data_IF_427132753976
#
_entry.id   IF_427132753976
#
_cell.length_a   1.000
_cell.length_b   1.000
_cell.length_c   1.000
_cell.angle_alpha   90.00
_cell.angle_beta   90.00
_cell.angle_gamma   90.00
#
_symmetry.space_group_name_H-M   'P 1'
#
loop_
_entity.id
_entity.type
_entity.pdbx_description
1 polymer ?
#
# COMPACT_ATOMS: atom_id res chain seq x y z
N UNK A 1 3.75 -9.50 -20.15
CA UNK A 1 3.48 -10.31 -19.55
C UNK A 1 4.54 -11.26 -19.15
N UNK A 2 5.05 -10.96 -17.98
CA UNK A 2 6.00 -12.07 -18.18
C UNK A 2 5.53 -13.17 -17.30
N UNK A 3 6.10 -14.68 -17.58
CA UNK A 3 6.32 -15.74 -17.00
C UNK A 3 6.03 -15.76 -15.60
N UNK A 4 6.49 -15.36 -14.71
CA UNK A 4 7.10 -14.93 -13.66
C UNK A 4 5.84 -14.43 -12.88
N UNK A 5 5.07 -12.95 -13.49
CA UNK A 5 3.83 -12.39 -13.11
C UNK A 5 2.60 -13.13 -13.36
N UNK A 6 2.70 -14.07 -14.47
CA UNK A 6 1.24 -15.36 -14.49
C UNK A 6 1.38 -16.31 -13.50
N UNK A 7 2.46 -16.89 -13.00
CA UNK A 7 2.99 -17.40 -12.32
C UNK A 7 2.12 -16.79 -10.84
N UNK A 8 2.81 -16.43 -10.37
CA UNK A 8 2.30 -15.18 -9.22
C UNK A 8 0.48 -15.38 -9.08
N UNK A 9 -0.09 -14.52 -10.45
CA UNK A 9 -1.14 -14.33 -10.26
C UNK A 9 -2.24 -15.29 -10.52
N UNK A 10 -0.80 -16.82 -11.07
CA UNK A 10 -2.01 -17.95 -10.71
C UNK A 10 -2.07 -18.42 -9.53
N UNK A 11 -1.03 -18.30 -8.76
CA UNK A 11 -0.58 -18.73 -7.17
C UNK A 11 -1.86 -17.61 -6.16
N UNK A 12 -1.88 -16.29 -6.52
CA UNK A 12 -2.86 -15.51 -5.87
C UNK A 12 -4.42 -16.50 -5.63
N UNK A 13 -4.43 -16.52 -7.27
CA UNK A 13 -5.92 -17.10 -7.45
C UNK A 13 -6.20 -18.29 -6.50
N UNK A 14 -5.35 -19.53 -6.87
CA UNK A 14 -5.37 -20.83 -6.12
C UNK A 14 -5.35 -20.25 -4.70
N UNK A 15 -4.59 -19.67 -4.46
CA UNK A 15 -4.55 -19.93 -2.59
C UNK A 15 -5.76 -18.92 -2.03
N UNK A 16 -6.47 -17.83 -2.98
CA UNK A 16 -7.96 -17.17 -3.01
C UNK A 16 -9.53 -18.11 -3.01
N UNK A 17 -8.79 -18.93 -3.90
CA UNK A 17 -10.14 -20.40 -4.11
C UNK A 17 -10.20 -20.91 -2.68
N UNK A 18 -8.66 -21.77 -2.44
CA UNK A 18 -8.57 -22.45 -1.30
C UNK A 18 -9.05 -21.87 -0.15
N UNK A 19 -8.71 -20.54 0.29
CA UNK A 19 -9.36 -19.98 1.18
C UNK A 19 -10.49 -19.84 1.51
N UNK A 20 -11.33 -19.18 0.49
CA UNK A 20 -12.55 -19.61 0.36
C UNK A 20 -13.48 -20.71 0.36
N UNK A 21 -13.19 -21.38 -0.23
CA UNK A 21 -13.93 -23.23 0.14
C UNK A 21 -13.33 -23.41 1.45
N UNK A 22 -12.63 -23.46 2.09
CA UNK A 22 -12.11 -23.59 3.26
C UNK A 22 -12.98 -22.86 4.10
N UNK A 23 -13.40 -21.41 4.30
CA UNK A 23 -14.10 -20.72 4.70
C UNK A 23 -15.72 -21.20 4.60
N UNK A 24 -16.37 -21.20 3.58
CA UNK A 24 -17.13 -22.10 3.10
C UNK A 24 -17.64 -23.32 4.18
N UNK A 25 -16.85 -24.59 3.95
CA UNK A 25 -16.87 -25.72 4.82
C UNK A 25 -16.76 -24.95 6.21
N UNK A 26 -16.34 -24.43 6.64
CA UNK A 26 -16.15 -23.72 8.34
C UNK A 26 -17.43 -23.13 8.68
N UNK A 27 -18.34 -22.53 7.62
CA UNK A 27 -19.36 -21.62 7.48
C UNK A 27 -21.08 -22.61 7.92
N UNK A 28 -20.76 -23.51 6.81
CA UNK A 28 -21.52 -24.93 6.81
C UNK A 28 -21.90 -25.78 7.97
N UNK A 29 -20.54 -25.80 8.58
CA UNK A 29 -20.19 -26.65 9.85
C UNK A 29 -21.09 -25.19 10.87
N UNK A 30 -20.89 -24.02 11.15
CA UNK A 30 -21.51 -23.40 11.93
C UNK A 30 -23.08 -23.31 11.50
N UNK A 31 -23.56 -23.45 10.45
CA UNK A 31 -25.21 -23.77 10.23
C UNK A 31 -25.55 -24.92 10.52
N UNK A 32 -24.69 -25.78 10.05
CA UNK A 32 -25.15 -27.49 11.08
C UNK A 32 -25.20 -27.53 12.31
N UNK A 33 -24.84 -26.58 12.87
CA UNK A 33 -24.78 -26.63 14.97
C UNK A 33 -25.43 -24.70 14.83
N UNK A 34 -26.85 -24.24 14.70
CA UNK A 34 -27.14 -23.24 15.11
C UNK A 34 -27.36 -22.84 15.96
N UNK A 35 -27.49 -23.15 17.47
CA UNK A 35 -27.17 -23.42 18.76
C UNK A 35 -26.36 -22.99 19.58
N UNK A 36 -25.35 -23.42 19.25
CA UNK A 36 -24.12 -23.38 19.69
C UNK A 36 -23.79 -22.05 19.58
N UNK A 37 -23.06 -21.29 20.99
CA UNK A 37 -22.64 -19.95 21.43
C UNK A 37 -21.38 -19.65 20.71
N UNK A 38 -21.61 -19.27 18.89
CA UNK A 38 -19.99 -19.27 18.42
C UNK A 38 -19.81 -17.71 18.75
N UNK A 39 -18.00 -17.27 18.92
CA UNK A 39 -17.33 -16.68 19.16
C UNK A 39 -17.12 -15.77 18.06
N UNK A 40 -18.36 -14.77 17.58
CA UNK A 40 -18.44 -14.23 16.56
C UNK A 40 -17.15 -12.64 16.40
N UNK A 41 -16.76 -12.75 17.47
CA UNK A 41 -15.93 -11.91 17.16
C UNK A 41 -14.23 -12.52 16.74
N UNK A 42 -14.62 -13.55 17.47
CA UNK A 42 -12.88 -14.50 17.02
C UNK A 42 -13.02 -15.10 15.54
N UNK A 43 -14.57 -15.27 14.87
CA UNK A 43 -14.51 -16.05 13.50
C UNK A 43 -14.14 -14.77 12.53
N UNK A 44 -14.40 -13.40 13.13
CA UNK A 44 -14.83 -11.78 12.43
C UNK A 44 -13.27 -11.54 12.34
N UNK A 45 -12.21 -12.27 13.01
CA UNK A 45 -10.87 -11.54 13.18
C UNK A 45 -10.23 -12.85 12.52
N UNK A 46 -10.50 -14.03 11.84
CA UNK A 46 -10.27 -14.76 11.62
C UNK A 46 -9.36 -14.61 10.00
N UNK A 47 -8.30 -14.28 9.62
CA UNK A 47 -8.17 -14.72 8.66
C UNK A 47 -8.16 -15.31 7.59
N UNK A 48 -8.77 -16.35 7.59
CA UNK A 48 -9.38 -17.55 6.67
C UNK A 48 -10.58 -17.07 6.51
N UNK A 49 -11.47 -15.94 6.91
CA UNK A 49 -12.44 -15.29 6.59
C UNK A 49 -12.21 -14.43 5.86
N UNK A 50 -13.19 -14.75 4.60
CA UNK A 50 -12.73 -13.93 3.63
C UNK A 50 -14.18 -12.84 2.99
N UNK A 51 -13.74 -11.62 2.50
CA UNK A 51 -14.52 -10.64 2.68
C UNK A 51 -15.64 -11.11 1.56
N UNK A 52 -15.72 -12.27 0.82
CA UNK A 52 -16.72 -13.51 -0.04
C UNK A 52 -17.67 -13.45 0.87
N UNK A 53 -16.91 -14.52 1.94
CA UNK A 53 -17.88 -15.31 2.89
C UNK A 53 -18.95 -14.35 3.65
N UNK A 54 -17.87 -12.87 3.97
CA UNK A 54 -18.64 -12.11 4.94
C UNK A 54 -20.15 -11.16 4.01
N UNK A 55 -20.12 -11.20 2.51
CA UNK A 55 -20.87 -10.89 1.74
C UNK A 55 -21.93 -11.84 1.67
N UNK A 56 -21.36 -13.17 1.57
CA UNK A 56 -22.62 -14.49 1.27
C UNK A 56 -23.64 -14.69 2.38
N UNK A 57 -22.99 -14.10 3.49
CA UNK A 57 -23.63 -14.30 4.77
C UNK A 57 -23.62 -13.26 5.79
N UNK A 58 -24.80 -12.17 5.27
CA UNK A 58 -24.29 -10.86 5.70
C UNK A 58 -25.39 -10.47 6.92
N UNK A 59 -26.32 -11.91 7.06
CA UNK A 59 -27.51 -11.82 8.19
C UNK A 59 -26.40 -12.51 9.55
N UNK A 60 -25.23 -13.01 9.58
CA UNK A 60 -24.52 -13.60 10.23
C UNK A 60 -24.01 -12.32 11.54
N UNK A 61 -23.82 -12.78 12.79
CA UNK A 61 -23.30 -11.49 13.84
C UNK A 61 -21.66 -10.67 13.42
N UNK A 62 -21.90 -10.51 12.03
CA UNK A 62 -19.87 -10.21 12.23
C UNK A 62 -20.02 -8.88 13.11
N UNK A 63 -18.54 -9.32 13.79
CA UNK A 63 -18.08 -8.09 14.62
C UNK A 63 -17.01 -7.37 13.60
N UNK A 64 -17.04 -5.89 13.52
CA UNK A 64 -16.50 -4.80 12.45
C UNK A 64 -15.19 -4.30 12.67
N UNK A 65 -15.31 -5.04 14.55
CA UNK A 65 -13.91 -4.16 15.04
C UNK A 65 -12.85 -5.54 14.63
N UNK A 66 -12.88 -6.74 14.36
CA UNK A 66 -12.56 -7.82 13.99
C UNK A 66 -11.93 -7.81 12.46
N UNK A 67 -13.31 -7.69 11.57
CA UNK A 67 -13.33 -7.11 9.96
C UNK A 67 -11.95 -6.53 10.02
N UNK A 68 -12.14 -5.08 11.03
CA UNK A 68 -11.15 -4.01 10.73
C UNK A 68 -9.58 -4.31 11.19
N UNK A 69 -9.63 -5.66 12.04
CA UNK A 69 -8.05 -5.89 12.18
C UNK A 69 -7.35 -6.74 10.86
N UNK A 70 -8.25 -7.49 9.97
CA UNK A 70 -8.41 -8.03 8.99
C UNK A 70 -7.35 -7.78 8.05
N UNK A 71 -5.87 -8.07 7.65
CA UNK A 71 -5.05 -7.73 7.03
C UNK A 71 -5.43 -8.14 5.44
N UNK A 72 -6.73 -8.82 5.03
CA UNK A 72 -7.07 -8.81 3.38
C UNK A 72 -8.28 -7.82 3.67
N UNK A 73 -8.54 -6.83 4.42
CA UNK A 73 -9.40 -5.88 4.18
C UNK A 73 -9.21 -4.87 3.29
N UNK A 74 -9.93 -4.60 2.18
CA UNK A 74 -9.76 -3.85 1.13
C UNK A 74 -10.35 -2.40 1.15
N UNK A 75 -9.97 -1.26 0.96
CA UNK A 75 -10.67 -0.30 0.40
C UNK A 75 -11.98 0.03 0.13
N UNK A 76 -11.89 -1.37 -1.31
CA UNK A 76 -13.12 -1.36 -2.17
C UNK A 76 -14.56 -2.01 -1.42
N UNK A 77 -14.06 -2.76 -0.62
CA UNK A 77 -15.40 -3.61 0.27
C UNK A 77 -15.61 -2.13 1.26
N UNK A 78 -14.90 -1.97 2.30
CA UNK A 78 -15.20 -0.79 3.06
C UNK A 78 -16.26 0.33 2.68
N UNK A 79 -15.84 0.31 1.37
CA UNK A 79 -16.36 1.65 0.39
C UNK A 79 -17.89 0.85 0.03
N UNK A 80 -17.86 -0.25 -0.70
CA UNK A 80 -19.45 -0.78 -0.54
C UNK A 80 -19.93 -0.80 0.74
N UNK A 81 -19.64 -0.70 1.46
CA UNK A 81 -20.25 -1.17 3.32
C UNK A 81 -19.92 -0.12 3.94
N UNK A 82 -19.63 1.22 3.24
CA UNK A 82 -19.27 2.47 4.21
C UNK A 82 -20.41 3.01 5.39
N UNK A 83 -21.37 2.30 4.94
CA UNK A 83 -22.87 3.06 6.08
C UNK A 83 -22.53 2.21 7.39
N UNK A 84 -21.92 0.99 7.10
CA UNK A 84 -21.47 0.47 8.48
C UNK A 84 -20.67 1.00 9.45
N UNK A 85 -21.22 0.31 10.74
CA UNK A 85 -20.00 1.22 11.79
C UNK A 85 -18.90 0.78 12.10
N UNK A 86 -17.89 0.85 11.23
CA UNK A 86 -16.50 0.64 11.12
C UNK A 86 -15.98 1.70 12.59
N UNK A 87 -14.72 0.82 12.86
CA UNK A 87 -13.84 1.18 13.48
C UNK A 87 -12.75 2.15 13.02
N UNK A 88 -13.18 3.19 12.91
CA UNK A 88 -12.51 3.81 11.76
C UNK A 88 -10.67 4.48 12.46
N UNK A 89 -10.57 4.34 13.61
CA UNK A 89 -9.12 4.33 14.45
C UNK A 89 -8.21 2.96 13.95
N UNK A 90 -8.53 1.71 13.84
CA UNK A 90 -8.67 0.52 13.09
C UNK A 90 -7.76 0.39 11.60
N UNK A 91 -9.16 1.57 11.00
CA UNK A 91 -9.03 1.56 9.78
C UNK A 91 -7.81 2.15 9.32
N UNK A 92 -7.76 3.37 10.08
CA UNK A 92 -6.46 4.07 9.72
C UNK A 92 -5.34 3.83 9.90
N UNK A 93 -5.07 2.64 10.65
CA UNK A 93 -3.67 1.85 10.56
C UNK A 93 -3.65 1.16 8.91
N UNK A 94 -4.38 0.67 8.28
CA UNK A 94 -4.46 0.03 6.94
C UNK A 94 -3.58 0.50 6.21
N UNK A 95 -2.59 -0.29 6.41
CA UNK A 95 -1.47 0.06 4.80
C UNK A 95 -2.00 0.28 3.29
N UNK A 96 -3.01 -0.10 3.39
CA UNK A 96 -3.71 -0.02 1.87
C UNK A 96 -4.49 1.25 1.95
N UNK A 97 -4.97 2.23 3.27
CA UNK A 97 -5.41 3.24 3.08
C UNK A 97 -4.84 4.60 2.55
N UNK A 98 -5.33 4.84 1.23
CA UNK A 98 -4.76 5.88 0.18
C UNK A 98 -5.11 7.40 0.98
N UNK A 99 -4.24 8.38 0.66
CA UNK A 99 -4.95 10.01 0.61
C UNK A 99 -6.17 10.18 -0.08
N UNK A 100 -6.29 9.88 -0.62
CA UNK A 100 -7.01 10.04 -1.62
C UNK A 100 -9.05 9.53 -0.72
N UNK A 101 -8.95 8.07 -0.04
CA UNK A 101 -9.79 7.82 0.55
C UNK A 101 -10.15 8.41 1.69
N UNK A 102 -9.09 9.11 2.15
CA UNK A 102 -9.48 9.92 3.32
C UNK A 102 -10.11 11.19 2.84
N UNK A 103 -9.48 11.70 1.63
CA UNK A 103 -9.88 12.86 1.27
C UNK A 103 -11.62 12.76 0.54
N UNK A 104 -11.96 11.50 0.22
CA UNK A 104 -13.21 10.83 -0.18
C UNK A 104 -14.27 11.00 0.88
N UNK A 105 -13.98 10.76 1.91
CA UNK A 105 -14.29 10.91 3.58
C UNK A 105 -14.37 11.27 4.43
N UNK A 106 -14.04 12.73 4.26
CA UNK A 106 -13.59 13.60 5.78
C UNK A 106 -14.62 13.66 6.62
N UNK A 107 -15.66 13.23 6.85
CA UNK A 107 -16.50 13.32 8.06
C UNK A 107 -16.43 12.38 8.59
N UNK A 108 -15.36 11.17 8.12
CA UNK A 108 -15.29 9.74 8.69
C UNK A 108 -14.52 10.37 10.71
N UNK A 109 -14.23 9.70 11.66
CA UNK A 109 -13.41 9.93 12.45
C UNK A 109 -12.21 9.23 12.79
N UNK A 110 -11.56 10.09 11.60
CA UNK A 110 -10.15 9.17 11.10
C UNK A 110 -9.41 9.38 12.18
N UNK A 111 -7.92 8.75 12.95
CA UNK A 111 -7.28 8.61 13.90
C UNK A 111 -5.65 9.17 12.91
N UNK A 112 -5.57 10.24 13.23
CA UNK A 112 -4.86 11.24 12.57
C UNK A 112 -3.18 11.31 13.05
N UNK A 113 -3.45 10.21 14.05
CA UNK A 113 -1.98 9.91 14.45
C UNK A 113 -1.26 9.06 13.65
N UNK A 114 -2.46 7.56 13.56
CA UNK A 114 -2.05 7.06 12.87
C UNK A 114 -1.78 6.93 11.39
N UNK A 115 -2.77 7.91 11.01
CA UNK A 115 -2.46 8.34 9.24
C UNK A 115 -0.90 8.87 9.59
N UNK A 116 -0.26 10.04 10.38
CA UNK A 116 0.85 9.97 10.05
C UNK A 116 2.08 9.08 9.81
N UNK A 117 1.48 7.92 10.65
CA UNK A 117 2.69 6.85 9.74
C UNK A 117 2.35 5.85 8.68
N UNK A 118 1.27 6.59 7.82
CA UNK A 118 0.85 5.61 6.62
C UNK A 118 1.99 5.92 5.48
N UNK A 119 2.47 5.04 4.93
CA UNK A 119 3.52 5.43 3.69
C UNK A 119 3.16 5.30 2.43
N UNK A 120 1.78 5.78 2.27
CA UNK A 120 1.20 6.44 1.49
C UNK A 120 0.96 7.79 1.99
N UNK A 121 1.33 8.55 2.99
CA UNK A 121 1.25 10.11 3.09
C UNK A 121 2.31 10.93 1.85
N UNK A 122 1.67 11.89 1.70
CA UNK A 122 2.63 13.03 1.21
C UNK A 122 2.58 14.10 1.45
N UNK A 123 3.69 14.75 1.07
CA UNK A 123 3.65 16.04 1.69
C UNK A 123 2.49 16.91 1.41
N UNK A 124 1.98 16.91 0.35
CA UNK A 124 0.76 17.85 -0.30
C UNK A 124 -0.04 17.48 0.49
N UNK A 125 -0.49 16.46 0.67
CA UNK A 125 -1.67 16.07 1.74
C UNK A 125 -1.61 16.50 3.20
N UNK A 126 -0.35 16.28 3.72
CA UNK A 126 0.25 17.14 5.19
C UNK A 126 -0.45 18.84 5.41
N UNK A 127 0.12 19.18 3.86
CA UNK A 127 0.15 20.78 3.43
C UNK A 127 -1.34 21.79 3.40
N UNK A 128 -2.12 20.43 2.92
CA UNK A 128 -3.42 20.86 2.62
C UNK A 128 -4.33 20.81 4.28
N UNK A 129 -3.54 20.05 4.98
CA UNK A 129 -4.40 19.48 6.19
C UNK A 129 -3.64 20.01 7.71
N UNK A 130 -2.85 20.80 7.38
CA UNK A 130 -2.48 21.47 8.50
C UNK A 130 -2.86 21.82 9.73
N UNK A 131 -4.51 21.93 9.84
CA UNK A 131 -5.08 22.17 11.11
C UNK A 131 -5.76 20.72 11.66
N UNK A 132 -4.82 19.63 11.08
CA UNK A 132 -5.01 17.96 11.69
C UNK A 132 -4.07 17.84 12.93
N UNK A 133 -4.48 16.88 14.11
CA UNK A 133 -3.44 17.00 14.63
C UNK A 133 -2.66 15.66 14.71
N UNK A 134 -1.36 16.07 13.60
CA UNK A 134 -0.27 15.25 13.25
C UNK A 134 0.71 14.73 14.27
N UNK A 135 1.23 13.85 13.70
CA UNK A 135 1.65 12.90 15.27
C UNK A 135 3.29 13.58 14.26
N UNK A 136 4.05 14.92 14.50
CA UNK A 136 4.85 15.07 13.83
C UNK A 136 6.69 13.73 13.62
N UNK A 137 6.63 13.60 15.14
CA UNK A 137 7.53 12.30 15.83
C UNK A 137 7.48 11.28 14.25
N UNK A 138 6.01 10.97 14.06
CA UNK A 138 5.82 9.91 13.23
C UNK A 138 6.14 10.24 11.51
N UNK A 139 5.58 11.38 11.43
CA UNK A 139 6.09 11.83 9.60
C UNK A 139 7.54 11.91 9.54
N UNK A 140 8.15 12.37 10.62
CA UNK A 140 9.78 11.96 10.29
C UNK A 140 10.38 10.60 9.97
N UNK A 141 9.31 9.63 10.04
CA UNK A 141 10.14 8.24 9.26
C UNK A 141 9.48 8.11 8.20
N UNK A 142 8.70 8.99 7.56
CA UNK A 142 8.21 8.76 6.18
C UNK A 142 8.94 9.12 5.01
N UNK A 143 9.50 7.93 3.84
CA UNK A 143 10.40 7.54 3.32
C UNK A 143 10.99 9.19 2.11
N UNK A 144 9.91 9.43 1.95
CA UNK A 144 9.75 10.75 0.79
C UNK A 144 9.74 12.29 1.82
N UNK A 145 9.99 12.46 3.01
CA UNK A 145 10.62 13.51 4.09
C UNK A 145 11.61 14.14 2.87
N UNK A 146 11.29 15.55 2.99
CA UNK A 146 12.21 16.08 2.08
C UNK A 146 12.79 17.29 3.15
N UNK A 147 13.69 18.06 3.10
CA UNK A 147 14.88 18.73 3.57
C UNK A 147 13.59 20.20 3.53
N UNK A 148 13.27 20.81 2.49
CA UNK A 148 12.50 21.79 2.45
C UNK A 148 11.30 22.22 2.65
N UNK A 149 10.85 20.63 2.91
CA UNK A 149 9.09 20.66 3.88
C UNK A 149 9.81 20.72 5.38
N UNK A 150 10.75 20.22 5.80
CA UNK A 150 11.35 20.29 7.16
C UNK A 150 11.75 22.01 7.45
N UNK A 151 12.45 22.31 6.46
CA UNK A 151 13.02 23.56 6.68
C UNK A 151 11.83 24.99 6.81
N UNK A 152 10.32 24.58 5.84
CA UNK A 152 9.44 24.95 5.92
C UNK A 152 8.24 25.26 7.57
N UNK A 153 8.57 24.48 8.44
CA UNK A 153 8.03 24.02 9.23
C UNK A 153 8.40 23.80 10.67
N UNK A 154 9.69 24.67 11.13
CA UNK A 154 10.67 24.52 11.82
C UNK A 154 10.38 24.19 13.52
N UNK A 155 8.71 25.02 13.51
CA UNK A 155 8.13 24.65 14.35
C UNK A 155 7.24 23.50 15.07
N UNK A 156 7.70 22.66 14.62
CA UNK A 156 6.85 21.17 14.50
C UNK A 156 8.01 20.07 15.25
N UNK A 157 7.16 19.58 16.02
CA UNK A 157 8.09 18.24 16.64
C UNK A 157 8.51 17.33 16.42
N UNK A 158 9.94 17.28 15.22
CA UNK A 158 10.09 16.63 14.62
C UNK A 158 11.55 15.37 15.29
N UNK A 159 11.65 14.37 15.07
CA UNK A 159 11.86 13.09 15.69
C UNK A 159 13.30 13.37 14.46
N UNK A 160 14.51 14.11 15.05
CA UNK A 160 15.68 14.35 14.45
C UNK A 160 16.59 12.72 14.56
N UNK A 161 15.97 12.18 15.30
CA UNK A 161 17.22 10.49 15.21
C UNK A 161 16.62 10.14 14.33
N UNK A 162 15.16 9.98 13.68
CA UNK A 162 14.53 9.30 12.46
C UNK A 162 14.84 10.13 11.24
N UNK A 163 15.18 11.36 11.49
CA UNK A 163 15.39 12.39 10.53
C UNK A 163 16.97 11.55 9.47
N UNK A 164 17.70 11.68 10.60
CA UNK A 164 19.14 11.38 10.46
C UNK A 164 19.30 10.01 9.83
N UNK A 165 18.42 9.08 10.17
CA UNK A 165 18.33 7.72 9.57
C UNK A 165 17.77 7.82 8.15
N UNK A 166 16.31 8.37 7.79
CA UNK A 166 15.87 9.04 6.81
C UNK A 166 16.83 9.60 5.73
N UNK A 167 17.88 10.51 6.12
CA UNK A 167 18.78 10.99 5.53
C UNK A 167 19.63 9.97 5.03
N UNK A 168 20.47 8.77 5.86
CA UNK A 168 21.02 7.85 5.32
C UNK A 168 20.48 7.29 4.40
N UNK A 169 18.63 7.03 4.30
CA UNK A 169 18.72 6.21 3.57
C UNK A 169 17.79 7.44 1.84
N UNK A 170 18.29 8.95 2.19
CA UNK A 170 18.51 9.73 1.02
C UNK A 170 19.72 9.48 0.10
N UNK A 171 21.14 9.08 0.99
CA UNK A 171 22.02 8.56 0.21
C UNK A 171 21.98 7.64 -0.69
N UNK A 172 21.30 6.67 -0.23
CA UNK A 172 21.10 5.12 -1.45
C UNK A 172 20.28 5.59 -2.09
N UNK A 173 19.09 6.40 -2.17
CA UNK A 173 18.50 7.21 -3.34
C UNK A 173 19.07 7.96 -4.11
N UNK A 174 19.59 8.66 -3.86
CA UNK A 174 20.82 9.86 -4.50
C UNK A 174 21.52 8.78 -5.25
N UNK A 175 22.37 7.53 -4.54
CA UNK A 175 23.07 6.87 -5.55
C UNK A 175 22.43 5.98 -6.53
N UNK A 176 21.16 5.78 -6.59
CA UNK A 176 20.30 4.82 -7.50
C UNK A 176 20.04 5.48 -8.38
N UNK A 177 19.85 7.34 -8.08
CA UNK A 177 19.53 8.20 -9.46
C UNK A 177 20.48 8.91 -10.13
N UNK A 178 21.71 8.78 -9.28
CA UNK A 178 22.58 8.96 -9.81
C UNK A 178 22.72 7.56 -11.13
N UNK A 179 22.81 6.29 -11.01
CA UNK A 179 23.40 5.41 -11.53
C UNK A 179 22.39 5.41 -12.90
N UNK A 180 20.91 5.65 -12.56
CA UNK A 180 19.86 6.05 -13.52
C UNK A 180 20.15 7.00 -14.33
N UNK A 181 20.67 8.23 -13.77
CA UNK A 181 21.11 9.32 -15.09
C UNK A 181 22.54 8.86 -15.40
N UNK A 182 23.29 8.10 -15.28
CA UNK A 182 24.53 7.67 -16.19
C UNK A 182 23.97 6.45 -16.74
N UNK A 183 23.10 5.87 -16.64
CA UNK A 183 22.90 5.04 -17.49
C UNK A 183 21.97 5.68 -18.94
N UNK A 184 21.22 6.67 -18.46
CA UNK A 184 21.11 7.68 -19.53
C UNK A 184 21.59 8.47 -20.14
N UNK A 185 22.67 8.91 -19.76
CA UNK A 185 23.91 8.95 -20.56
C UNK A 185 24.71 8.52 -21.63
N UNK A 186 24.92 7.11 -21.12
CA UNK A 186 25.08 6.22 -21.55
C UNK A 186 24.72 5.98 -22.77
N UNK A 187 23.55 5.72 -22.77
CA UNK A 187 22.09 5.39 -23.63
C UNK A 187 22.42 6.82 -24.59
N UNK A 188 22.14 8.20 -23.93
CA UNK A 188 22.62 8.85 -24.98
C UNK A 188 23.47 9.21 -25.55
N UNK A 189 24.73 8.90 -25.07
CA UNK A 189 26.10 9.05 -25.88
C UNK A 189 25.95 7.71 -27.16
N UNK A 190 25.46 6.62 -26.93
CA UNK A 190 25.59 5.53 -27.77
C UNK A 190 24.40 5.74 -29.24
N UNK A 191 23.07 6.66 -28.65
CA UNK A 191 22.14 6.80 -29.61
C UNK A 191 23.25 7.78 -30.20
N UNK A 192 23.46 8.89 -30.49
CA UNK A 192 24.73 9.57 -30.95
C UNK A 192 25.62 8.64 -31.63
N UNK A 193 26.56 7.89 -31.35
CA UNK A 193 27.30 7.42 -32.20
C UNK A 193 26.39 6.58 -33.17
N UNK A 194 25.06 6.03 -32.63
CA UNK A 194 24.66 5.13 -33.33
C UNK A 194 23.86 5.94 -34.91
N UNK A 195 23.33 7.30 -34.74
CA UNK A 195 22.93 8.17 -35.87
C UNK A 195 24.03 8.13 -36.74
N UNK A 196 24.97 8.44 -36.55
CA UNK A 196 26.03 8.32 -37.51
C UNK A 196 26.48 7.26 -38.28
N UNK A 197 26.23 5.88 -37.74
CA UNK A 197 26.53 4.42 -38.53
C UNK A 197 25.50 4.00 -39.19
N UNK A 198 26.37 3.23 -40.36
CA UNK A 198 25.72 2.71 -41.36
C UNK A 198 25.35 0.99 -40.79
N UNK A 199 23.68 1.02 -40.34
CA UNK A 199 23.48 -0.86 -39.95
C UNK A 199 22.63 -0.75 -38.63
N UNK A 200 22.43 0.91 -38.41
CA UNK A 200 21.24 1.49 -37.26
C UNK A 200 20.38 0.42 -36.48
N UNK A 201 19.59 0.19 -37.49
CA UNK A 201 18.42 -1.04 -36.92
C UNK A 201 18.88 -1.87 -35.82
N UNK A 202 19.51 -2.48 -36.19
CA UNK A 202 20.31 -3.77 -35.13
C UNK A 202 20.74 -3.37 -33.68
N UNK A 203 21.20 -1.93 -33.82
CA UNK A 203 21.32 -1.75 -32.50
C UNK A 203 20.33 -1.31 -31.48
N UNK A 204 19.22 -0.11 -32.56
CA UNK A 204 18.21 -0.03 -32.00
C UNK A 204 17.44 -1.17 -30.78
N UNK A 205 17.54 -2.33 -31.63
CA UNK A 205 16.95 -3.63 -30.63
C UNK A 205 17.50 -4.08 -29.43
N UNK A 206 18.71 -3.86 -29.84
CA UNK A 206 20.02 -4.72 -28.26
C UNK A 206 19.76 -3.09 -27.50
N UNK A 207 19.66 -2.34 -27.77
CA UNK A 207 19.70 -0.96 -26.88
C UNK A 207 17.87 -0.92 -25.82
N UNK A 208 17.40 -1.26 -26.88
CA UNK A 208 15.88 -1.41 -26.22
C UNK A 208 15.92 -2.65 -25.00
N UNK A 209 16.67 -3.75 -25.68
CA UNK A 209 16.06 -4.84 -24.39
C UNK A 209 17.25 -4.84 -23.33
N UNK A 210 18.33 -3.89 -23.38
CA UNK A 210 19.34 -3.71 -22.17
C UNK A 210 18.96 -2.80 -21.34
N UNK A 211 18.15 -2.02 -22.05
CA UNK A 211 17.78 -1.11 -21.20
C UNK A 211 16.22 -1.42 -20.32
N UNK A 212 15.10 -2.28 -20.78
CA UNK A 212 14.44 -3.01 -20.17
C UNK A 212 14.74 -3.63 -19.48
N UNK A 213 16.04 -4.59 -19.50
CA UNK A 213 16.67 -5.73 -18.46
C UNK A 213 17.12 -4.51 -17.22
N UNK A 214 17.98 -3.21 -17.35
CA UNK A 214 18.35 -2.59 -16.43
C UNK A 214 17.44 -2.01 -15.41
N UNK A 215 16.22 -1.32 -16.11
CA UNK A 215 14.75 -1.29 -15.27
C UNK A 215 14.27 -2.10 -14.66
N UNK A 216 14.51 -3.13 -14.97
CA UNK A 216 13.86 -4.68 -13.95
C UNK A 216 14.84 -5.29 -13.22
N UNK A 217 15.72 -4.72 -13.07
CA UNK A 217 17.11 -5.27 -12.24
C UNK A 217 17.08 -4.16 -10.87
#
# INVERSE_FOLDING_TARGET
MNLSTQRIKLRERIERQIKNKLAQEFMDFIEALPDEHWGWLAISANENITMDIIEAYPHKLWNLWGISEDPNLTMEFIEAHIDKPWEWEIISHIPSVTMEFIEGHPNKPWDWGFISYNKNLTMEFIEAHLDKPWQWSFISHIPNLTMEFIEAHPDKDWDWYAISENLMNYKKRYEEEIRKHEAALCIQYYWNIAIYTPGYVLWERKMTREYDEYVEA
#
